data_IF_272170094770
#
_entry.id   IF_272170094770
#
_cell.length_a   1.000
_cell.length_b   1.000
_cell.length_c   1.000
_cell.angle_alpha   90.00
_cell.angle_beta   90.00
_cell.angle_gamma   90.00
#
_symmetry.space_group_name_H-M   'P 1'
#
loop_
_entity.id
_entity.type
_entity.pdbx_description
1 polymer ?
#
# COMPACT_ATOMS: atom_id res chain seq x y z
N UNK A 1 -21.78 -32.33 -34.42
CA UNK A 1 -21.73 -32.20 -33.06
C UNK A 1 -20.89 -30.85 -32.50
N UNK A 2 -21.44 -29.85 -32.01
CA UNK A 2 -21.19 -28.33 -32.44
C UNK A 2 -21.23 -28.20 -30.48
N UNK A 3 -19.78 -27.89 -29.99
CA UNK A 3 -20.04 -28.27 -28.73
C UNK A 3 -19.81 -26.48 -28.50
N UNK A 4 -21.18 -25.80 -27.94
CA UNK A 4 -21.56 -24.74 -27.24
C UNK A 4 -20.81 -24.64 -26.01
N UNK A 5 -19.85 -24.07 -25.43
CA UNK A 5 -18.69 -23.96 -24.39
C UNK A 5 -18.69 -22.55 -24.33
N UNK A 6 -19.48 -21.78 -23.90
CA UNK A 6 -19.47 -20.17 -23.49
C UNK A 6 -20.54 -19.30 -23.50
N UNK A 7 -21.51 -20.06 -24.34
CA UNK A 7 -22.68 -18.22 -24.79
C UNK A 7 -23.54 -18.51 -23.28
N UNK A 8 -22.82 -17.47 -22.63
CA UNK A 8 -23.07 -16.69 -21.45
C UNK A 8 -23.86 -15.38 -22.21
N UNK A 9 -25.18 -15.42 -23.31
CA UNK A 9 -25.62 -14.46 -24.22
C UNK A 9 -26.17 -12.98 -23.08
N UNK A 10 -25.57 -12.61 -23.11
CA UNK A 10 -25.42 -11.09 -23.00
C UNK A 10 -27.17 -10.36 -23.95
N UNK A 11 -27.64 -11.22 -23.86
CA UNK A 11 -29.04 -10.78 -25.10
C UNK A 11 -30.32 -9.99 -24.43
N UNK A 12 -29.29 -8.46 -24.44
CA UNK A 12 -30.58 -7.67 -24.70
C UNK A 12 -30.26 -6.64 -25.54
N UNK A 13 -31.52 -6.81 -26.20
CA UNK A 13 -32.31 -6.07 -27.63
C UNK A 13 -32.45 -4.77 -27.14
N UNK A 14 -31.81 -4.08 -27.61
CA UNK A 14 -31.58 -2.13 -27.70
C UNK A 14 -31.99 -1.58 -28.89
N UNK A 15 -32.80 -0.80 -28.86
CA UNK A 15 -33.16 0.08 -29.90
C UNK A 15 -32.24 0.69 -30.02
N UNK A 16 -31.15 0.21 -31.47
CA UNK A 16 -30.15 1.37 -31.79
C UNK A 16 -30.45 2.03 -33.18
N UNK A 17 -30.43 3.74 -32.94
CA UNK A 17 -30.69 5.02 -34.10
C UNK A 17 -29.27 4.37 -34.91
N UNK A 18 -29.12 3.59 -36.28
CA UNK A 18 -28.47 3.53 -36.90
C UNK A 18 -27.74 4.65 -37.79
N UNK A 19 -28.64 5.84 -37.65
CA UNK A 19 -28.54 7.31 -38.49
C UNK A 19 -26.99 7.54 -38.00
N UNK A 20 -26.59 7.52 -37.20
CA UNK A 20 -25.28 8.22 -36.40
C UNK A 20 -24.40 6.59 -35.87
N UNK A 21 -22.96 7.21 -36.37
CA UNK A 21 -21.61 6.32 -35.43
C UNK A 21 -21.54 6.92 -34.16
N UNK A 22 -21.64 5.91 -33.23
CA UNK A 22 -21.79 5.92 -32.02
C UNK A 22 -21.13 4.42 -30.93
N UNK A 23 -20.70 4.85 -29.81
CA UNK A 23 -20.27 3.80 -29.02
C UNK A 23 -22.02 3.14 -28.67
N UNK A 24 -21.42 1.56 -28.12
CA UNK A 24 -22.59 0.85 -27.43
C UNK A 24 -21.99 0.40 -26.22
N UNK A 25 -22.55 0.95 -25.24
CA UNK A 25 -21.96 0.82 -23.58
C UNK A 25 -22.84 -0.70 -23.57
N UNK A 26 -21.96 -1.97 -23.71
CA UNK A 26 -22.33 -3.43 -23.06
C UNK A 26 -22.68 -3.82 -21.28
N UNK A 27 -22.98 -3.23 -20.70
CA UNK A 27 -22.95 -3.51 -19.36
C UNK A 27 -22.65 -5.31 -19.09
N UNK A 28 -21.34 -5.05 -18.55
CA UNK A 28 -20.93 -7.13 -18.32
C UNK A 28 -21.50 -6.96 -16.45
N UNK A 29 -21.87 -8.41 -16.30
CA UNK A 29 -21.07 -8.67 -14.49
C UNK A 29 -20.03 -8.62 -14.11
N UNK A 30 -20.26 -8.06 -12.85
CA UNK A 30 -19.02 -8.53 -12.39
C UNK A 30 -18.91 -9.93 -11.87
N UNK A 31 -19.71 -10.70 -11.56
CA UNK A 31 -19.66 -12.30 -11.29
C UNK A 31 -18.80 -12.77 -12.65
N UNK A 32 -19.17 -12.51 -13.80
CA UNK A 32 -18.44 -13.14 -14.94
C UNK A 32 -16.98 -12.69 -14.79
N UNK A 33 -16.93 -11.08 -14.84
CA UNK A 33 -15.18 -9.88 -14.95
C UNK A 33 -14.41 -11.23 -14.06
N UNK A 34 -15.21 -11.60 -12.58
CA UNK A 34 -14.54 -11.72 -11.60
C UNK A 34 -14.10 -13.54 -12.17
N UNK A 35 -14.89 -13.96 -12.47
CA UNK A 35 -14.71 -15.71 -12.71
C UNK A 35 -13.94 -15.64 -14.08
N UNK A 36 -13.94 -14.85 -14.62
CA UNK A 36 -12.86 -14.76 -15.80
C UNK A 36 -11.46 -14.65 -15.16
N UNK A 37 -11.21 -13.39 -14.43
CA UNK A 37 -10.10 -12.95 -13.85
C UNK A 37 -9.54 -14.12 -13.25
N UNK A 38 -10.21 -15.20 -12.49
CA UNK A 38 -9.91 -16.30 -11.53
C UNK A 38 -9.61 -17.22 -11.99
N UNK A 39 -10.00 -17.73 -13.33
CA UNK A 39 -10.19 -18.93 -14.18
C UNK A 39 -8.84 -18.71 -15.05
N UNK A 40 -7.86 -20.09 -15.59
CA UNK A 40 -6.86 -19.61 -16.56
C UNK A 40 -7.74 -20.26 -17.69
N UNK A 41 -9.03 -20.14 -18.02
CA UNK A 41 -10.02 -20.30 -19.68
C UNK A 41 -10.18 -19.05 -20.00
N UNK A 42 -10.06 -18.15 -20.02
CA UNK A 42 -10.37 -17.02 -20.48
C UNK A 42 -9.93 -16.47 -21.92
N UNK A 43 -10.07 -17.21 -23.04
CA UNK A 43 -9.36 -17.05 -24.06
C UNK A 43 -10.03 -15.01 -24.86
N UNK A 44 -11.04 -14.45 -24.57
CA UNK A 44 -11.37 -13.32 -24.70
C UNK A 44 -12.85 -13.24 -24.88
N UNK A 45 -13.24 -12.02 -25.19
CA UNK A 45 -14.68 -11.44 -25.85
C UNK A 45 -15.33 -11.31 -27.23
N UNK A 46 -16.30 -12.05 -27.64
CA UNK A 46 -16.87 -11.44 -29.16
C UNK A 46 -17.79 -11.03 -29.08
N UNK A 47 -18.06 -9.85 -30.19
CA UNK A 47 -19.68 -8.57 -30.39
C UNK A 47 -19.59 -9.12 -31.73
N UNK A 48 -21.20 -9.67 -31.95
CA UNK A 48 -21.62 -9.63 -33.42
C UNK A 48 -23.07 -8.50 -33.33
N UNK A 49 -22.93 -7.58 -34.47
CA UNK A 49 -23.92 -6.96 -34.22
C UNK A 49 -24.58 -6.49 -35.63
N UNK A 50 -25.33 -7.77 -35.78
CA UNK A 50 -26.28 -8.03 -37.19
C UNK A 50 -27.72 -6.89 -37.70
N UNK A 51 -27.16 -6.40 -38.58
CA UNK A 51 -28.31 -5.69 -39.57
C UNK A 51 -28.58 -6.24 -40.58
N UNK A 52 -29.52 -6.49 -41.36
CA UNK A 52 -30.04 -7.32 -42.37
C UNK A 52 -28.71 -7.99 -42.92
N UNK A 53 -28.65 -9.25 -41.87
CA UNK A 53 -27.44 -10.12 -42.07
C UNK A 53 -26.19 -9.76 -42.19
N UNK A 54 -25.94 -8.47 -41.82
CA UNK A 54 -24.19 -7.78 -42.09
C UNK A 54 -23.95 -7.71 -40.81
N UNK A 55 -22.84 -8.23 -40.79
CA UNK A 55 -21.84 -7.93 -38.81
C UNK A 55 -21.63 -6.38 -38.84
N UNK A 56 -21.77 -5.32 -38.03
CA UNK A 56 -21.24 -4.00 -38.08
C UNK A 56 -20.89 -3.84 -36.68
N UNK A 57 -19.87 -4.92 -36.36
CA UNK A 57 -19.62 -4.69 -35.41
C UNK A 57 -17.85 -4.57 -35.60
N UNK A 58 -17.52 -3.23 -35.11
CA UNK A 58 -15.74 -3.21 -35.59
C UNK A 58 -14.78 -3.38 -34.41
N UNK A 59 -13.71 -4.39 -35.02
CA UNK A 59 -12.84 -4.90 -34.24
C UNK A 59 -11.63 -4.32 -33.99
N UNK A 60 -10.95 -4.46 -33.37
CA UNK A 60 -9.73 -3.62 -33.06
C UNK A 60 -8.31 -3.77 -34.19
N UNK A 61 -8.50 -4.59 -35.19
CA UNK A 61 -8.02 -5.36 -35.93
C UNK A 61 -7.82 -4.25 -37.60
N UNK A 62 -9.24 -3.63 -37.47
CA UNK A 62 -9.98 -3.23 -38.80
C UNK A 62 -10.12 -1.35 -38.57
N UNK A 63 -9.60 -0.66 -37.59
CA UNK A 63 -9.52 0.38 -37.38
C UNK A 63 -8.78 0.93 -36.52
N UNK A 64 -7.98 1.84 -36.04
CA UNK A 64 -7.11 2.54 -34.80
C UNK A 64 -7.72 3.38 -34.26
N UNK A 65 -8.68 4.06 -34.83
CA UNK A 65 -9.66 4.94 -34.20
C UNK A 65 -10.69 4.51 -33.30
N UNK A 66 -11.35 3.41 -34.05
CA UNK A 66 -12.39 3.05 -33.05
C UNK A 66 -12.55 1.71 -32.73
N UNK A 67 -11.71 1.71 -31.64
CA UNK A 67 -11.74 0.55 -30.76
C UNK A 67 -12.45 0.07 -29.92
N UNK A 68 -12.55 -1.18 -29.92
CA UNK A 68 -13.58 -1.70 -28.44
C UNK A 68 -12.60 -1.49 -27.00
N UNK A 69 -12.81 -1.36 -26.32
CA UNK A 69 -12.22 -0.89 -25.27
C UNK A 69 -13.43 -1.76 -24.08
N UNK A 70 -12.63 -2.23 -22.77
CA UNK A 70 -13.24 -3.10 -21.48
C UNK A 70 -13.13 -1.77 -20.64
N UNK A 71 -13.45 -0.99 -20.17
CA UNK A 71 -13.51 -0.29 -18.38
C UNK A 71 -13.84 -0.88 -17.62
N UNK A 72 -12.80 -0.99 -16.57
CA UNK A 72 -12.90 -1.75 -15.40
C UNK A 72 -12.65 -0.46 -14.05
N UNK A 73 -13.85 -0.23 -13.33
CA UNK A 73 -13.88 1.16 -12.23
C UNK A 73 -13.41 -0.85 -10.86
N UNK A 74 -12.17 -0.58 -10.57
CA UNK A 74 -11.92 -0.57 -9.18
C UNK A 74 -12.15 -0.17 -8.03
N UNK A 75 -12.69 -0.66 -7.05
CA UNK A 75 -11.92 0.02 -5.79
C UNK A 75 -10.69 -0.93 -4.80
N UNK A 76 -10.17 -0.02 -5.04
CA UNK A 76 -8.68 0.28 -4.13
C UNK A 76 -9.64 -0.15 -2.75
N UNK A 77 -9.96 -1.14 -2.38
CA UNK A 77 -10.04 -1.17 -0.69
C UNK A 77 -8.36 -0.81 -0.38
N UNK A 78 -8.13 0.60 -0.26
CA UNK A 78 -6.53 0.67 0.90
C UNK A 78 -6.69 -0.30 2.50
N UNK A 79 -6.88 -1.13 1.55
CA UNK A 79 -6.83 -2.44 3.45
C UNK A 79 -5.63 -1.37 4.16
N UNK A 80 -5.56 -0.62 4.78
CA UNK A 80 -4.38 -0.35 6.11
C UNK A 80 -3.44 -1.42 6.21
N UNK A 81 -2.42 -1.25 5.21
CA UNK A 81 -1.48 -2.36 5.34
C UNK A 81 -1.38 -2.50 6.41
N UNK A 82 -1.34 -4.29 7.43
CA UNK A 82 -1.36 -3.80 8.82
C UNK A 82 0.61 -3.30 9.34
N UNK A 83 0.16 -2.86 9.89
CA UNK A 83 1.38 -1.74 10.19
C UNK A 83 2.52 -2.89 10.61
N UNK A 84 3.05 -3.57 10.41
CA UNK A 84 4.23 -4.53 10.31
C UNK A 84 4.93 -4.00 12.08
N UNK A 85 5.12 -4.19 12.93
CA UNK A 85 5.61 -3.65 13.91
C UNK A 85 7.12 -4.44 13.08
N UNK A 86 8.21 -2.97 13.39
CA UNK A 86 9.33 -3.60 12.98
C UNK A 86 9.47 -4.14 13.61
N UNK A 87 10.43 -5.26 13.82
CA UNK A 87 11.65 -6.14 14.57
C UNK A 87 12.56 -5.63 14.87
N UNK A 88 12.30 -5.79 16.67
CA UNK A 88 13.57 -5.25 17.53
C UNK A 88 14.92 -5.39 17.34
N UNK A 89 15.80 -4.98 16.83
CA UNK A 89 17.30 -5.48 16.79
C UNK A 89 17.89 -6.14 18.17
N UNK A 90 18.45 -7.19 18.10
CA UNK A 90 19.22 -7.79 19.58
C UNK A 90 20.45 -6.79 19.16
N UNK A 91 21.33 -6.86 19.96
CA UNK A 91 22.83 -6.24 20.22
C UNK A 91 23.65 -6.93 19.92
N UNK A 92 23.77 -8.30 19.35
CA UNK A 92 24.36 -9.56 19.20
C UNK A 92 24.29 -9.36 17.16
N UNK A 93 23.29 -8.37 17.04
CA UNK A 93 23.30 -9.31 15.60
C UNK A 93 24.02 -8.07 14.84
N UNK A 94 24.93 -6.87 15.68
CA UNK A 94 26.46 -6.16 14.62
C UNK A 94 25.73 -5.76 13.53
N UNK A 95 24.80 -5.34 13.83
CA UNK A 95 23.72 -4.56 12.50
C UNK A 95 24.21 -3.59 12.05
N UNK A 96 25.46 -2.58 11.16
CA UNK A 96 25.94 -1.42 10.57
C UNK A 96 24.45 -0.91 10.42
N UNK A 97 23.46 -0.98 10.12
CA UNK A 97 22.62 -0.51 9.67
C UNK A 97 21.95 0.46 10.76
N UNK A 98 20.25 1.27 10.23
CA UNK A 98 20.00 1.45 10.95
C UNK A 98 18.64 0.88 11.67
N UNK A 99 18.62 0.57 12.61
CA UNK A 99 17.21 -0.28 13.46
C UNK A 99 16.91 -0.12 14.80
N UNK A 100 15.81 -0.15 15.46
CA UNK A 100 15.17 -0.13 16.71
C UNK A 100 15.69 -0.84 17.91
N UNK A 101 15.94 -0.55 18.49
CA UNK A 101 16.59 -1.40 19.96
C UNK A 101 16.02 -1.33 20.95
N UNK A 102 15.73 -2.29 21.89
CA UNK A 102 15.20 -1.89 23.34
C UNK A 102 16.07 -1.14 24.30
N UNK A 103 15.06 -0.21 24.56
CA UNK A 103 15.77 1.16 25.82
C UNK A 103 14.38 0.89 27.00
N UNK A 104 15.01 -0.18 28.06
CA UNK A 104 13.91 0.24 28.92
C UNK A 104 14.06 1.33 29.97
N UNK A 105 13.23 2.14 29.62
CA UNK A 105 13.30 3.20 30.78
C UNK A 105 12.81 3.16 32.55
N UNK A 106 13.51 3.22 33.06
CA UNK A 106 12.60 3.48 34.98
C UNK A 106 12.84 4.91 35.41
N UNK A 107 11.22 4.80 35.47
CA UNK A 107 10.77 6.15 36.01
C UNK A 107 11.57 6.85 37.53
N UNK A 108 11.57 5.78 38.70
CA UNK A 108 12.65 5.88 39.34
C UNK A 108 13.66 6.14 39.83
N UNK A 109 14.45 5.63 38.89
CA UNK A 109 15.91 6.19 38.61
C UNK A 109 15.72 7.10 37.49
N UNK A 110 14.84 7.78 36.94
CA UNK A 110 14.83 8.99 36.17
C UNK A 110 14.52 10.18 37.19
N UNK A 111 14.10 9.63 38.58
CA UNK A 111 13.61 10.89 39.50
C UNK A 111 12.49 11.47 39.23
N UNK A 112 11.35 10.53 38.85
CA UNK A 112 9.95 11.08 38.95
C UNK A 112 8.99 9.75 39.58
N UNK A 113 9.30 10.22 40.49
CA UNK A 113 8.70 9.17 41.74
C UNK A 113 7.11 10.02 41.87
N UNK A 114 6.63 10.70 41.53
CA UNK A 114 5.06 11.05 40.63
C UNK A 114 4.38 9.80 40.03
N UNK A 115 5.23 9.19 39.39
CA UNK A 115 4.42 8.30 38.46
C UNK A 115 4.38 6.69 39.16
N UNK A 116 3.48 6.39 39.61
CA UNK A 116 2.64 5.17 39.75
C UNK A 116 2.70 4.13 39.09
N UNK A 117 2.64 4.02 37.87
CA UNK A 117 2.38 2.90 36.76
C UNK A 117 2.53 3.49 35.90
N UNK A 118 3.49 2.63 35.05
CA UNK A 118 4.19 1.58 35.00
C UNK A 118 5.50 1.96 35.29
N UNK A 119 6.35 1.52 36.23
CA UNK A 119 7.56 1.50 36.92
C UNK A 119 8.81 1.86 36.15
N UNK A 120 8.29 1.01 35.21
CA UNK A 120 9.64 0.45 33.65
C UNK A 120 8.62 0.13 32.68
N UNK A 121 9.23 0.82 31.45
CA UNK A 121 8.61 0.78 30.40
C UNK A 121 9.71 0.66 29.35
N UNK A 122 9.60 -0.38 27.79
CA UNK A 122 10.42 -0.53 26.58
C UNK A 122 9.82 1.14 26.12
N UNK A 123 11.02 2.32 25.81
CA UNK A 123 10.75 3.30 25.31
C UNK A 123 11.61 2.59 23.50
N UNK A 124 11.89 1.84 23.57
CA UNK A 124 13.21 1.53 21.99
C UNK A 124 13.55 2.91 21.65
N UNK A 125 14.95 2.51 21.09
CA UNK A 125 15.83 3.44 20.41
C UNK A 125 16.09 2.95 19.11
N UNK A 126 16.57 4.29 18.58
CA UNK A 126 16.84 4.04 17.25
C UNK A 126 18.60 4.60 16.86
N UNK A 127 19.43 3.06 16.33
CA UNK A 127 20.27 3.43 16.31
C UNK A 127 21.00 2.82 14.88
N UNK A 128 22.08 2.90 14.90
CA UNK A 128 22.64 2.52 13.59
C UNK A 128 23.20 3.37 12.27
N UNK A 129 24.26 3.32 11.54
CA UNK A 129 24.36 3.66 10.39
C UNK A 129 23.84 4.00 9.53
N UNK A 130 23.32 5.47 8.97
CA UNK A 130 22.44 5.60 7.58
C UNK A 130 23.30 5.89 6.18
N UNK A 131 23.91 4.33 5.76
CA UNK A 131 24.39 4.61 4.57
C UNK A 131 23.20 5.38 3.53
N UNK A 132 23.42 6.31 2.89
CA UNK A 132 22.78 6.63 1.75
C UNK A 132 22.87 6.16 0.33
N UNK A 133 22.49 4.91 0.15
CA UNK A 133 22.59 4.28 -1.01
C UNK A 133 21.97 4.86 -1.58
N UNK A 134 22.53 5.80 -2.63
CA UNK A 134 21.76 6.04 -4.15
C UNK A 134 21.38 4.58 -4.33
N UNK A 135 20.38 4.43 -4.63
CA UNK A 135 19.46 3.61 -5.09
C UNK A 135 19.76 3.68 -6.62
N UNK A 136 20.14 2.61 -7.43
CA UNK A 136 20.08 3.09 -9.06
C UNK A 136 19.18 3.73 -9.59
N UNK A 137 18.71 4.60 -9.15
CA UNK A 137 17.58 4.71 -10.36
C UNK A 137 18.40 4.52 -11.68
N UNK A 138 17.53 4.31 -12.63
CA UNK A 138 17.76 3.96 -13.87
C UNK A 138 19.35 4.56 -14.71
N UNK A 139 19.56 3.27 -15.54
CA UNK A 139 20.78 3.94 -16.14
C UNK A 139 20.93 5.15 -16.62
N UNK A 140 19.75 5.97 -17.13
CA UNK A 140 19.89 7.40 -17.08
C UNK A 140 20.13 8.43 -16.23
N UNK A 141 19.88 7.83 -15.23
CA UNK A 141 20.32 8.79 -13.92
C UNK A 141 21.49 8.73 -13.31
N UNK A 142 22.65 9.14 -13.97
CA UNK A 142 23.98 8.90 -13.97
C UNK A 142 24.53 10.42 -13.91
N UNK A 143 23.84 11.49 -12.79
CA UNK A 143 24.49 12.64 -12.69
C UNK A 143 24.84 12.75 -11.36
N UNK A 144 26.41 12.93 -10.68
CA UNK A 144 26.95 13.32 -9.53
C UNK A 144 27.40 12.39 -8.78
N UNK A 145 28.38 11.10 -9.10
CA UNK A 145 29.16 10.60 -8.19
C UNK A 145 30.63 10.90 -8.48
N UNK A 146 31.09 12.06 -8.12
CA UNK A 146 32.69 12.38 -7.92
C UNK A 146 32.89 13.78 -7.18
N UNK A 147 32.33 13.88 -6.08
CA UNK A 147 32.86 14.42 -5.02
C UNK A 147 33.10 13.31 -3.52
N UNK A 148 34.42 13.63 -3.17
CA UNK A 148 34.56 13.25 -1.81
C UNK A 148 33.33 12.62 -0.81
N UNK A 149 34.32 11.50 -0.57
CA UNK A 149 34.61 11.10 1.08
C UNK A 149 34.06 11.68 2.07
N UNK A 150 32.79 12.65 2.14
CA UNK A 150 31.70 12.73 3.14
C UNK A 150 30.33 12.62 2.51
N UNK A 151 29.98 11.33 1.92
CA UNK A 151 28.40 10.90 1.68
C UNK A 151 28.06 11.56 3.00
N UNK A 152 26.70 12.22 2.83
CA UNK A 152 26.01 12.33 3.82
C UNK A 152 25.62 11.83 4.64
N UNK A 153 25.80 11.10 5.31
CA UNK A 153 25.10 10.48 6.26
C UNK A 153 23.90 10.87 7.16
N UNK A 154 23.06 10.11 6.32
CA UNK A 154 21.67 10.22 7.31
C UNK A 154 21.36 10.04 8.34
N UNK A 155 20.56 10.60 9.55
CA UNK A 155 20.12 10.54 11.02
C UNK A 155 19.23 9.16 10.84
N UNK A 156 19.63 8.40 11.79
CA UNK A 156 18.95 7.25 12.17
C UNK A 156 17.96 7.36 13.52
N UNK A 157 16.62 8.10 13.19
CA UNK A 157 15.82 8.68 14.05
C UNK A 157 14.28 7.83 13.70
N UNK A 158 13.37 7.90 15.25
CA UNK A 158 12.02 7.58 15.24
C UNK A 158 10.87 7.83 14.26
N UNK A 159 10.36 7.34 13.30
CA UNK A 159 9.31 7.81 12.59
C UNK A 159 7.66 7.78 12.75
N UNK A 160 7.81 6.74 14.04
CA UNK A 160 6.77 6.23 14.02
C UNK A 160 6.77 5.96 15.48
N UNK A 161 5.51 6.67 16.74
CA UNK A 161 5.76 6.19 17.92
C UNK A 161 4.17 5.89 18.44
N UNK A 162 4.37 4.83 19.28
CA UNK A 162 3.23 4.53 20.25
C UNK A 162 3.22 5.31 21.29
N UNK A 163 1.58 5.36 22.25
CA UNK A 163 1.60 6.10 23.50
C UNK A 163 1.75 4.95 24.96
N UNK A 164 1.53 5.30 25.61
CA UNK A 164 1.53 5.08 27.10
C UNK A 164 0.60 5.58 27.59
N UNK A 165 -0.39 4.21 29.16
CA UNK A 165 -0.79 4.64 29.68
C UNK A 165 -0.39 5.64 31.15
N UNK A 166 -0.16 6.30 31.92
CA UNK A 166 -0.02 6.52 32.68
C UNK A 166 -0.75 7.14 34.03
N UNK A 167 -0.42 6.41 35.14
CA UNK A 167 -1.08 6.51 36.37
C UNK A 167 0.16 7.33 37.46
N UNK A 168 -0.36 8.98 37.76
CA UNK A 168 0.74 9.50 38.62
C UNK A 168 -0.08 10.33 39.56
N UNK A 169 0.43 11.40 40.08
CA UNK A 169 0.23 11.16 40.94
C UNK A 169 0.38 13.39 41.05
N UNK A 170 -1.09 14.15 41.14
CA UNK A 170 -0.90 15.18 41.00
C UNK A 170 -0.24 16.30 42.28
N UNK A 171 -0.32 17.35 42.53
CA UNK A 171 0.66 17.98 43.17
C UNK A 171 -0.37 18.43 44.38
N UNK A 172 -1.31 18.32 43.98
CA UNK A 172 -2.51 17.77 44.69
C UNK A 172 -2.58 16.66 45.83
N UNK A 173 -2.20 15.81 45.34
CA UNK A 173 -2.31 14.81 45.90
C UNK A 173 -3.61 13.59 45.04
N UNK A 174 -3.66 14.40 43.83
CA UNK A 174 -5.12 13.69 43.26
C UNK A 174 -3.95 12.29 42.30
N UNK A 175 -5.17 11.64 42.18
CA UNK A 175 -4.27 10.08 41.52
C UNK A 175 -5.13 10.65 39.56
N UNK A 176 -4.02 10.66 38.95
CA UNK A 176 -4.96 10.62 37.20
C UNK A 176 -4.29 9.86 36.45
N UNK A 177 -4.99 9.28 35.90
CA UNK A 177 -4.95 8.13 34.92
C UNK A 177 -4.72 9.55 33.08
N UNK A 178 -3.83 9.17 32.80
CA UNK A 178 -3.42 9.46 30.86
C UNK A 178 -3.16 8.66 30.15
N UNK A 179 -3.38 8.82 28.72
CA UNK A 179 -2.54 8.63 27.61
C UNK A 179 -1.36 9.66 27.36
N UNK A 180 -0.35 9.39 27.45
CA UNK A 180 0.72 10.26 26.75
C UNK A 180 1.12 9.53 25.53
N UNK A 181 0.69 10.72 24.69
CA UNK A 181 1.39 10.07 22.97
C UNK A 181 2.73 10.20 22.99
N UNK A 182 3.50 9.63 21.58
CA UNK A 182 4.86 9.63 21.63
C UNK A 182 6.15 9.06 22.92
N UNK A 183 5.96 8.22 23.61
CA UNK A 183 6.87 7.55 24.26
C UNK A 183 7.46 6.45 24.24
N UNK A 184 7.11 5.43 22.80
CA UNK A 184 7.78 4.09 22.52
C UNK A 184 8.15 4.38 21.19
N UNK A 185 8.95 4.34 20.51
CA UNK A 185 9.66 4.39 19.48
C UNK A 185 9.31 2.96 18.61
N UNK A 186 8.32 3.22 17.57
CA UNK A 186 8.05 2.07 16.68
C UNK A 186 8.83 1.09 15.71
N UNK A 187 9.31 2.81 14.89
CA UNK A 187 9.91 2.24 13.81
C UNK A 187 11.13 3.62 13.59
N UNK A 188 12.01 2.90 12.95
CA UNK A 188 13.08 4.14 12.61
C UNK A 188 13.48 4.15 11.21
N UNK A 189 14.26 5.01 10.60
CA UNK A 189 14.56 5.91 9.44
C UNK A 189 15.50 6.33 8.93
N UNK A 190 16.38 6.47 8.39
CA UNK A 190 17.22 7.24 7.85
C UNK A 190 16.83 8.25 7.43
N UNK A 191 16.87 9.86 7.39
CA UNK A 191 17.08 10.51 6.80
C UNK A 191 18.13 12.24 6.97
#
# INVERSE_FOLDING_TARGET
MEVQIGAALAERKRHVDLSKDGYIQIPIRVDDVQRWWSGNDFMGLYVEAFYKGENLALYPQHDSKNMMYLELTTIEEWGRRKRSYQEVCTKEMNEPSCCLYSLVVDFEAAGWDFVIAPKLYDAHMCSGECRLHHAGRSAHSKITSSTKKNAVSGCCHPTEYDPITLVYMTQEKELKIREVPGMIARRCACA
#
